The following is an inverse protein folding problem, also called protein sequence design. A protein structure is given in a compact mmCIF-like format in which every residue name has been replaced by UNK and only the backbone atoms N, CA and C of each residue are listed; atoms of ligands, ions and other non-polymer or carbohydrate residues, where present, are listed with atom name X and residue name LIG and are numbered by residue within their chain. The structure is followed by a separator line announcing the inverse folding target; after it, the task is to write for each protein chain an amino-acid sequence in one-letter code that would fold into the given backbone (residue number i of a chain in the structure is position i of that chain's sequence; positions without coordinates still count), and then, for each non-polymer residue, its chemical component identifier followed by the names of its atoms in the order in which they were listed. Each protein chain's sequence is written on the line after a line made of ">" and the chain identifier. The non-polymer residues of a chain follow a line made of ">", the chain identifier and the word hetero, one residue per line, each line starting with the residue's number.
data_IF_806486550581
#
_entry.id   IF_806486550581
#
_cell.length_a   1.000
_cell.length_b   1.000
_cell.length_c   1.000
_cell.angle_alpha   90.00
_cell.angle_beta   90.00
_cell.angle_gamma   90.00
#
_symmetry.space_group_name_H-M   'P 1'
#
loop_
_entity.id
_entity.type
_entity.pdbx_description
1 polymer ?
#
# COMPACT_ATOMS: atom_id res chain seq x y z
N UNK A 1 -19.31 17.43 -3.70
CA UNK A 1 -18.72 17.63 -4.67
C UNK A 1 -16.89 17.45 -4.58
N UNK A 2 -16.60 17.86 -3.39
CA UNK A 2 -14.84 18.23 -3.32
C UNK A 2 -14.91 17.38 -2.39
N UNK A 3 -15.59 16.61 -1.52
CA UNK A 3 -14.58 14.93 -0.64
C UNK A 3 -14.29 14.21 -1.98
N UNK A 4 -14.97 14.10 -3.27
CA UNK A 4 -14.67 12.97 -4.29
C UNK A 4 -13.30 13.62 -4.78
N UNK A 5 -13.32 14.33 -5.07
CA UNK A 5 -11.50 15.01 -5.35
C UNK A 5 -10.81 15.08 -4.70
N UNK A 6 -10.64 14.50 -3.93
CA UNK A 6 -9.85 15.18 -2.87
C UNK A 6 -8.89 13.09 -2.31
N UNK A 7 -10.33 12.28 -2.23
CA UNK A 7 -10.17 11.35 -2.26
C UNK A 7 -9.69 10.26 -3.79
N UNK A 8 -10.08 11.17 -4.81
CA UNK A 8 -9.07 10.16 -6.27
C UNK A 8 -7.85 10.90 -6.27
N UNK A 9 -7.07 12.34 -5.72
CA UNK A 9 -6.11 12.57 -5.74
C UNK A 9 -5.00 12.06 -4.94
N UNK A 10 -5.65 11.58 -3.81
CA UNK A 10 -4.81 11.07 -2.38
C UNK A 10 -4.96 8.94 -2.70
N UNK A 11 -6.05 8.85 -3.77
CA UNK A 11 -5.71 7.16 -4.31
C UNK A 11 -4.47 7.54 -5.29
N UNK A 12 -4.38 8.20 -6.27
CA UNK A 12 -3.50 8.08 -7.33
C UNK A 12 -2.10 8.51 -6.64
N UNK A 13 -1.65 9.25 -5.25
CA UNK A 13 -0.84 9.52 -4.76
C UNK A 13 0.10 8.17 -4.31
N UNK A 14 -1.17 7.43 -3.60
CA UNK A 14 -1.16 6.03 -2.95
C UNK A 14 -0.59 5.16 -4.22
N UNK A 15 -1.26 4.99 -5.48
CA UNK A 15 -0.80 3.92 -6.33
C UNK A 15 0.75 4.59 -7.03
N UNK A 16 0.85 5.71 -7.50
CA UNK A 16 2.36 5.89 -7.68
C UNK A 16 3.57 6.10 -6.62
N UNK A 17 2.79 5.68 -5.18
CA UNK A 17 3.69 5.76 -4.38
C UNK A 17 4.35 7.20 -3.84
N UNK A 18 3.75 7.71 -4.08
CA UNK A 18 4.36 9.58 -4.03
C UNK A 18 3.47 10.15 -2.87
N UNK A 19 3.78 9.71 -1.80
CA UNK A 19 3.32 10.80 -0.68
C UNK A 19 3.35 11.79 -0.71
N UNK A 20 4.12 12.52 -0.70
CA UNK A 20 4.87 13.82 -1.01
C UNK A 20 3.79 14.37 -1.57
N UNK A 21 3.24 13.71 -2.91
CA UNK A 21 2.18 14.98 -3.25
C UNK A 21 1.02 14.43 -3.42
N UNK A 22 0.46 13.62 -1.98
CA UNK A 22 -0.96 13.56 -1.47
C UNK A 22 -0.88 14.99 -0.65
N UNK A 23 -2.58 15.40 -0.51
CA UNK A 23 -2.54 16.18 0.40
C UNK A 23 -2.83 15.44 1.70
N UNK A 24 -2.14 14.74 2.55
CA UNK A 24 -2.41 14.30 3.59
C UNK A 24 -2.12 14.89 5.07
N UNK A 25 -3.28 14.80 5.91
CA UNK A 25 -2.67 15.05 7.35
C UNK A 25 -1.34 14.41 7.26
N UNK A 26 -0.57 15.22 8.27
CA UNK A 26 0.72 14.60 8.62
C UNK A 26 0.56 13.42 9.26
N UNK A 27 -0.14 13.44 10.47
CA UNK A 27 -0.11 11.96 11.36
C UNK A 27 -0.54 10.62 10.17
N UNK A 28 -1.55 11.00 9.21
CA UNK A 28 -1.34 9.41 7.87
C UNK A 28 -0.59 9.59 7.15
N UNK A 29 0.27 10.65 6.98
CA UNK A 29 1.55 10.76 6.15
C UNK A 29 2.64 9.75 7.35
N UNK A 30 3.51 10.15 8.01
CA UNK A 30 4.32 9.36 8.81
C UNK A 30 3.59 7.94 9.53
N UNK A 31 2.58 7.43 9.42
CA UNK A 31 1.70 6.26 9.40
C UNK A 31 2.16 5.15 8.00
N UNK A 32 1.77 6.14 7.03
CA UNK A 32 2.54 5.45 5.43
C UNK A 32 3.82 5.45 5.36
N UNK A 33 4.59 6.55 5.63
CA UNK A 33 6.33 5.94 5.89
C UNK A 33 6.53 4.85 6.75
N UNK A 34 6.52 4.57 8.03
CA UNK A 34 6.46 3.55 8.57
C UNK A 34 5.81 2.03 7.73
N UNK A 35 4.47 2.06 7.12
CA UNK A 35 3.94 1.03 6.38
C UNK A 35 4.89 1.14 5.15
N UNK A 36 5.57 2.35 4.10
CA UNK A 36 6.31 1.65 3.01
C UNK A 36 7.48 1.14 3.75
N UNK A 37 8.65 1.55 4.74
CA UNK A 37 9.36 1.22 5.25
C UNK A 37 9.28 -0.21 5.77
N UNK A 38 8.17 -0.96 6.78
CA UNK A 38 8.15 -2.50 6.58
C UNK A 38 7.65 -3.14 4.93
N UNK A 39 7.18 -2.35 4.43
CA UNK A 39 6.81 -3.12 2.97
C UNK A 39 7.95 -3.07 2.08
N UNK A 40 8.98 -2.25 2.13
CA UNK A 40 10.20 -1.88 1.35
C UNK A 40 12.14 -2.69 2.11
N UNK A 41 11.37 -2.31 3.75
CA UNK A 41 12.97 -2.54 4.41
C UNK A 41 12.42 -3.05 5.14
N UNK A 42 12.08 -4.02 5.81
CA UNK A 42 11.65 -4.67 7.52
C UNK A 42 12.01 -4.42 8.52
N UNK A 43 13.39 -4.94 7.53
CA UNK A 43 15.04 -4.76 8.86
C UNK A 43 14.96 -3.82 9.12
N UNK A 44 14.53 -2.53 8.89
CA UNK A 44 15.10 -1.22 9.10
C UNK A 44 14.22 -0.36 9.82
N UNK A 45 13.20 -1.08 10.17
CA UNK A 45 12.22 -0.45 11.34
C UNK A 45 12.82 -0.24 12.53
N UNK A 46 12.50 0.89 13.00
CA UNK A 46 12.76 1.84 14.09
C UNK A 46 11.99 1.89 15.44
N UNK A 47 12.42 1.97 16.55
CA UNK A 47 11.79 2.32 17.76
C UNK A 47 11.14 3.79 17.59
N UNK A 48 12.42 4.44 16.51
CA UNK A 48 11.49 6.25 16.84
C UNK A 48 10.78 6.49 16.06
N UNK A 49 10.57 5.27 15.06
CA UNK A 49 9.39 5.62 13.72
C UNK A 49 7.90 5.23 14.91
N UNK A 50 7.90 4.38 15.81
CA UNK A 50 7.23 4.28 16.47
C UNK A 50 6.32 4.89 17.59
N UNK A 51 7.61 5.95 17.57
CA UNK A 51 7.55 6.79 18.89
C UNK A 51 7.12 7.70 18.29
N UNK A 52 7.53 7.92 17.21
CA UNK A 52 6.78 9.65 16.24
C UNK A 52 5.40 9.33 16.26
N UNK A 53 4.85 8.03 15.64
CA UNK A 53 3.95 7.99 15.43
C UNK A 53 2.59 7.90 17.03
N UNK A 54 3.31 7.51 18.45
CA UNK A 54 2.46 7.53 19.48
C UNK A 54 2.32 9.60 19.31
N UNK A 55 3.73 10.46 19.74
CA UNK A 55 3.14 11.96 19.61
C UNK A 55 2.45 12.20 18.87
N UNK A 56 2.09 11.68 17.65
CA UNK A 56 1.12 11.97 16.87
C UNK A 56 -0.68 11.42 16.89
N UNK A 57 -0.68 11.01 18.66
CA UNK A 57 -1.85 10.54 18.76
C UNK A 57 -2.19 9.14 18.45
N UNK A 58 -1.38 8.57 17.56
CA UNK A 58 -1.84 6.82 17.25
C UNK A 58 -1.56 5.96 18.33
N UNK A 59 -2.12 5.51 18.57
CA UNK A 59 -2.75 4.35 19.70
C UNK A 59 -1.73 2.98 19.29
N UNK A 60 -1.34 2.30 20.69
CA UNK A 60 -0.17 0.97 20.01
C UNK A 60 -0.88 -0.23 19.63
N UNK A 61 -2.28 -0.18 19.56
CA UNK A 61 -3.21 -1.01 18.96
C UNK A 61 -3.19 -0.40 17.26
N UNK A 62 -3.82 0.33 17.15
CA UNK A 62 -3.66 1.23 15.78
C UNK A 62 -2.66 1.27 15.05
N UNK A 63 -1.12 1.62 15.42
CA UNK A 63 -0.08 1.20 14.90
C UNK A 63 0.06 -0.73 14.66
N UNK A 64 0.25 -1.06 15.38
CA UNK A 64 -0.09 -2.65 15.68
C UNK A 64 -0.74 -3.36 14.72
N UNK A 65 -2.29 -2.66 14.54
CA UNK A 65 -3.07 -3.58 13.01
C UNK A 65 -2.41 -2.78 11.85
N UNK A 66 -2.08 -1.73 11.75
CA UNK A 66 -0.92 -0.90 10.40
C UNK A 66 -0.03 -1.83 10.12
N UNK A 67 0.84 -2.46 11.01
CA UNK A 67 2.00 -3.33 10.97
C UNK A 67 1.61 -4.73 10.18
N UNK A 68 0.57 -5.18 10.95
CA UNK A 68 -0.19 -6.41 10.89
C UNK A 68 -0.83 -6.25 9.62
N UNK A 69 -1.62 -5.16 8.64
CA UNK A 69 -1.87 -5.33 7.83
C UNK A 69 -0.60 -4.86 6.32
N UNK A 70 0.07 -4.22 6.96
CA UNK A 70 1.20 -4.31 5.90
C UNK A 70 1.95 -5.29 5.82
N UNK A 71 2.31 -6.22 6.84
CA UNK A 71 2.43 -7.96 6.70
C UNK A 71 2.32 -8.14 6.04
N UNK A 72 1.00 -8.48 6.35
CA UNK A 72 -0.14 -9.52 5.76
C UNK A 72 -0.51 -9.23 4.04
N UNK A 73 -0.33 -7.66 3.24
CA UNK A 73 -0.40 -7.35 1.81
C UNK A 73 1.18 -7.76 1.58
N UNK A 74 2.38 -7.45 1.99
CA UNK A 74 3.34 -7.80 1.59
C UNK A 74 3.65 -8.89 1.64
N UNK A 75 2.85 -10.57 2.46
CA UNK A 75 2.76 -11.55 1.50
C UNK A 75 2.33 -11.94 0.51
N UNK A 76 0.59 -11.63 0.68
CA UNK A 76 0.01 -11.96 -0.89
C UNK A 76 0.66 -11.22 -2.06
N UNK A 77 1.43 -10.30 -1.85
CA UNK A 77 2.48 -10.02 -3.23
C UNK A 77 3.33 -10.95 -3.52
N UNK A 78 4.02 -11.25 -2.72
CA UNK A 78 5.40 -12.41 -2.44
C UNK A 78 5.08 -13.63 -2.79
N UNK A 79 3.41 -14.15 -3.07
CA UNK A 79 2.98 -15.30 -2.77
C UNK A 79 2.34 -15.01 -4.99
N UNK A 80 2.06 -14.19 -4.93
CA UNK A 80 1.56 -13.69 -6.21
C UNK A 80 2.63 -13.40 -7.04
N UNK A 81 3.87 -12.87 -6.58
CA UNK A 81 5.11 -12.74 -7.53
C UNK A 81 5.86 -14.06 -8.01
N UNK A 82 5.40 -14.87 -6.48
CA UNK A 82 6.41 -16.27 -7.06
C UNK A 82 5.71 -17.67 -7.88
N UNK A 83 3.79 -17.17 -8.29
CA UNK A 83 3.15 -18.02 -8.82
C UNK A 83 3.38 -17.40 -10.24
N UNK A 84 3.81 -15.63 -10.42
CA UNK A 84 3.76 -15.01 -11.63
C UNK A 84 1.71 -15.15 -11.78
N UNK A 85 1.77 -14.79 -10.98
CA UNK A 85 0.07 -13.91 -10.76
C UNK A 85 0.17 -12.64 -11.40
N UNK A 86 -0.94 -12.94 -12.52
CA UNK A 86 -1.19 -11.25 -13.55
C UNK A 86 -2.39 -10.33 -12.54
N UNK A 87 -2.07 -8.73 -12.59
CA UNK A 87 -2.71 -8.02 -12.37
C UNK A 87 -4.27 -8.34 -12.53
N UNK A 88 -5.41 -8.50 -11.46
CA UNK A 88 -6.23 -8.90 -12.65
C UNK A 88 -7.31 -7.83 -12.65
N UNK A 89 -6.69 -6.63 -13.09
CA UNK A 89 -7.13 -5.32 -13.70
C UNK A 89 -8.15 -5.07 -12.28
N UNK A 90 -8.23 -4.41 -11.44
CA UNK A 90 -9.61 -4.58 -10.89
C UNK A 90 -10.24 -3.16 -11.18
N UNK A 91 -9.39 -2.21 -11.73
CA UNK A 91 -10.24 -1.04 -12.34
C UNK A 91 -11.10 -1.76 -13.68
N UNK A 92 -10.73 -2.70 -14.39
CA UNK A 92 -12.00 -3.22 -15.36
C UNK A 92 -12.94 -4.13 -14.34
N UNK A 93 -12.66 -4.87 -13.26
CA UNK A 93 -13.84 -5.81 -12.38
C UNK A 93 -15.09 -4.46 -12.01
N UNK A 94 -14.23 -3.57 -11.73
CA UNK A 94 -15.07 -2.62 -10.61
C UNK A 94 -15.94 -1.70 -11.99
N UNK A 95 -15.07 -1.60 -13.77
CA UNK A 95 -16.14 -1.27 -14.62
C UNK A 95 -16.88 -2.11 -15.23
N UNK A 96 -17.02 -2.73 -14.69
CA UNK A 96 -17.74 -4.36 -15.21
C UNK A 96 -17.09 -5.08 -16.51
N UNK A 97 -16.29 -4.74 -16.59
CA UNK A 97 -15.50 -5.21 -17.86
C UNK A 97 -14.63 -6.66 -17.80
N UNK A 98 -14.52 -7.72 -18.93
CA UNK A 98 -14.05 -8.61 -18.63
C UNK A 98 -12.56 -8.58 -18.29
N UNK A 99 -12.30 -9.25 -17.23
CA UNK A 99 -10.98 -9.50 -17.31
C UNK A 99 -10.01 -10.20 -18.00
N UNK A 100 -8.75 -10.06 -18.63
CA UNK A 100 -7.75 -10.81 -19.42
C UNK A 100 -7.12 -11.92 -18.10
N UNK A 101 -7.26 -13.15 -18.78
CA UNK A 101 -6.88 -14.11 -18.04
C UNK A 101 -6.08 -14.43 -16.89
N UNK A 102 -5.61 -14.70 -15.81
CA UNK A 102 -4.93 -14.52 -14.30
C UNK A 102 -3.16 -14.83 -15.02
N UNK A 103 -2.94 -15.27 -15.85
CA UNK A 103 -1.87 -15.95 -15.78
C UNK A 103 -0.72 -15.23 -16.93
N UNK A 104 0.56 -14.74 -16.22
CA UNK A 104 1.26 -13.98 -16.53
C UNK A 104 1.77 -15.23 -18.00
N UNK A 105 1.52 -14.94 -19.06
CA UNK A 105 1.84 -15.73 -20.27
C UNK A 105 2.91 -15.16 -21.18
N UNK A 106 3.63 -14.34 -20.61
CA UNK A 106 4.78 -12.97 -21.20
C UNK A 106 5.90 -13.81 -20.37
N UNK A 107 6.22 -14.29 -19.36
CA UNK A 107 7.77 -14.76 -18.98
C UNK A 107 8.33 -16.09 -20.52
N UNK A 108 8.90 -15.45 -21.20
CA UNK A 108 9.99 -16.00 -22.02
C UNK A 108 11.07 -15.82 -20.79
N UNK A 109 11.17 -17.34 -20.76
CA UNK A 109 12.91 -17.53 -19.98
C UNK A 109 13.44 -17.69 -21.30
N UNK A 110 14.31 -16.60 -21.45
CA UNK A 110 16.13 -17.33 -21.92
C UNK A 110 17.04 -17.75 -21.12
#
# INVERSE_FOLDING_TARGET
>A
MQLQDNDDKARRALEDGNLASADLPEAERELLELVRTITLHAYKTTDDQVEKLRQLQWTDEQIAEAVYIAALFAFFNRVADAFGLANPNYDDLLKGRPVASLTNDDKEID
#
